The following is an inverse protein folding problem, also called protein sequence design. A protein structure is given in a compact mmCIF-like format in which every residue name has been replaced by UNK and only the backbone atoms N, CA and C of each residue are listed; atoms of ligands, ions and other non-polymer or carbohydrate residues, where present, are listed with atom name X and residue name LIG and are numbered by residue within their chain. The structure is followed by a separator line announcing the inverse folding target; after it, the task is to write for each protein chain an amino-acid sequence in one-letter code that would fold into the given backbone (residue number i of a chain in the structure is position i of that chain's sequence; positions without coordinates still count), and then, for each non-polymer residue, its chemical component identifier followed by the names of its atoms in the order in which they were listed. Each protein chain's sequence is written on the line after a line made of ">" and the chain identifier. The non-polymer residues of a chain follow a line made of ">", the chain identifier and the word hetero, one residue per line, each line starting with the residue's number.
data_IF_691961384446
#
_entry.id   IF_691961384446
#
_cell.length_a   1.000
_cell.length_b   1.000
_cell.length_c   1.000
_cell.angle_alpha   90.00
_cell.angle_beta   90.00
_cell.angle_gamma   90.00
#
_symmetry.space_group_name_H-M   'P 1'
#
loop_
_entity.id
_entity.type
_entity.pdbx_description
1 polymer ?
#
# COMPACT_ATOMS: atom_id res chain seq x y z
N UNK A 1 -18.08 1.40 -6.20
CA UNK A 1 -17.72 2.06 -6.17
C UNK A 1 -18.32 2.33 -4.73
N UNK A 2 -19.26 1.08 -4.14
CA UNK A 2 -19.95 1.20 -2.65
C UNK A 2 -18.62 0.78 -1.54
N UNK A 3 -17.66 0.23 -2.02
CA UNK A 3 -16.72 -0.52 -1.44
C UNK A 3 -15.64 0.61 -0.85
N UNK A 4 -15.65 1.74 -1.77
CA UNK A 4 -14.95 2.92 -0.90
C UNK A 4 -15.03 3.55 0.07
N UNK A 5 -16.31 3.59 0.38
CA UNK A 5 -16.47 4.06 1.85
C UNK A 5 -16.49 3.20 2.80
N UNK A 6 -16.37 2.16 2.89
CA UNK A 6 -16.50 0.76 4.04
C UNK A 6 -15.02 1.38 4.22
N UNK A 7 -14.00 1.10 3.49
CA UNK A 7 -12.36 0.94 3.98
C UNK A 7 -12.63 2.12 4.83
N UNK A 8 -13.10 3.29 4.34
CA UNK A 8 -12.42 4.73 5.54
C UNK A 8 -13.65 4.20 7.39
N UNK A 9 -14.32 3.52 6.99
CA UNK A 9 -14.98 3.00 8.67
C UNK A 9 -14.07 2.45 9.04
N UNK A 10 -13.14 1.74 8.66
CA UNK A 10 -12.58 0.38 8.89
C UNK A 10 -11.09 0.67 9.91
N UNK A 11 -10.80 2.24 8.82
CA UNK A 11 -10.08 3.13 9.68
C UNK A 11 -9.92 3.67 11.09
N UNK A 12 -11.48 4.06 10.81
CA UNK A 12 -12.16 4.52 12.27
C UNK A 12 -12.22 3.72 13.46
N UNK A 13 -12.23 2.57 12.96
CA UNK A 13 -12.65 1.29 13.93
C UNK A 13 -11.34 0.86 14.75
N UNK A 14 -10.36 0.86 13.82
CA UNK A 14 -8.88 0.23 14.81
C UNK A 14 -9.11 -0.88 14.22
N UNK A 15 -9.81 -1.70 13.07
CA UNK A 15 -10.01 -2.67 12.40
C UNK A 15 -8.78 -2.87 11.06
N UNK A 16 -7.60 -2.47 11.31
CA UNK A 16 -6.47 -2.71 10.41
C UNK A 16 -6.61 -3.73 9.68
N UNK A 17 -6.36 -5.14 11.07
CA UNK A 17 -5.78 -6.57 10.55
C UNK A 17 -7.55 -7.33 9.09
N UNK A 18 -8.40 -6.86 9.62
CA UNK A 18 -9.71 -7.24 8.86
C UNK A 18 -9.98 -6.75 7.41
N UNK A 19 -9.14 -5.20 7.50
CA UNK A 19 -9.10 -4.14 6.20
C UNK A 19 -8.15 -4.81 5.57
N UNK A 20 -6.64 -5.45 5.68
CA UNK A 20 -5.74 -5.83 5.18
C UNK A 20 -6.61 -7.16 4.31
N UNK A 21 -6.81 -8.19 5.24
CA UNK A 21 -8.01 -9.49 4.34
C UNK A 21 -8.56 -9.24 3.30
N UNK A 22 -9.26 -8.20 3.68
CA UNK A 22 -10.62 -7.99 2.49
C UNK A 22 -9.73 -7.32 0.90
N UNK A 23 -8.46 -6.71 1.51
CA UNK A 23 -7.71 -6.46 0.03
C UNK A 23 -7.22 -7.11 -0.46
N UNK A 24 -6.62 -8.36 0.30
CA UNK A 24 -5.91 -9.79 0.00
C UNK A 24 -7.16 -10.40 -1.14
N UNK A 25 -8.38 -10.65 -0.28
CA UNK A 25 -8.92 -11.76 -1.11
C UNK A 25 -9.28 -10.91 -2.42
N UNK A 26 -9.76 -9.19 -2.42
CA UNK A 26 -9.78 -8.87 -3.75
C UNK A 26 -8.87 -8.94 -4.76
N UNK A 27 -7.56 -8.49 -3.87
CA UNK A 27 -6.53 -8.91 -5.10
C UNK A 27 -6.42 -10.32 -6.03
N UNK A 28 -6.81 -11.55 -5.32
CA UNK A 28 -6.58 -12.59 -6.05
C UNK A 28 -8.35 -13.00 -6.25
N UNK A 29 -9.25 -12.11 -6.77
CA UNK A 29 -10.18 -12.13 -7.24
C UNK A 29 -10.36 -11.59 -8.84
N UNK A 30 -9.32 -10.53 -8.58
CA UNK A 30 -9.14 -9.84 -9.76
C UNK A 30 -8.54 -10.51 -11.23
N UNK A 31 -9.52 -10.23 -12.44
CA UNK A 31 -8.55 -11.54 -13.60
C UNK A 31 -7.30 -10.33 -14.06
N UNK A 32 -6.32 -11.46 -14.91
CA UNK A 32 -5.32 -11.06 -15.40
C UNK A 32 -5.50 -9.97 -16.30
N UNK A 33 -4.75 -8.79 -16.28
CA UNK A 33 -5.29 -7.63 -16.51
C UNK A 33 -5.21 -6.70 -16.42
N UNK A 34 -5.91 -6.43 -15.17
CA UNK A 34 -6.38 -5.40 -14.04
C UNK A 34 -4.80 -4.93 -13.01
N UNK A 35 -3.86 -5.06 -13.39
CA UNK A 35 -3.23 -4.29 -12.99
C UNK A 35 -3.14 -3.41 -11.89
N UNK A 36 -3.43 -2.26 -12.68
CA UNK A 36 -3.80 -0.90 -12.16
C UNK A 36 -4.44 -0.65 -10.55
N UNK A 37 -5.77 -1.34 -10.89
CA UNK A 37 -6.48 -1.36 -9.84
C UNK A 37 -5.97 -2.19 -8.48
N UNK A 38 -5.38 -3.35 -9.34
CA UNK A 38 -4.79 -4.05 -8.06
C UNK A 38 -3.91 -2.89 -7.61
N UNK A 39 -2.74 -2.52 -8.02
CA UNK A 39 -1.64 -1.79 -7.32
C UNK A 39 -2.71 -0.89 -6.31
N UNK A 40 -3.67 -0.36 -6.43
CA UNK A 40 -4.50 0.28 -6.13
C UNK A 40 -5.25 0.21 -4.50
N UNK A 41 -5.43 -1.19 -4.64
CA UNK A 41 -5.65 -2.01 -3.50
C UNK A 41 -4.62 -2.71 -2.60
N UNK A 42 -3.52 -2.68 -3.17
CA UNK A 42 -2.18 -3.67 -2.94
C UNK A 42 -1.58 -2.27 -1.42
N UNK A 43 -1.34 -0.89 -2.18
CA UNK A 43 -0.86 0.08 -1.66
C UNK A 43 -1.90 0.34 -0.13
N UNK A 44 -3.50 0.51 -0.29
CA UNK A 44 -4.22 0.63 0.85
C UNK A 44 -3.95 0.07 1.66
N UNK A 45 -3.75 -1.54 1.01
CA UNK A 45 -4.02 -2.76 2.25
C UNK A 45 -2.17 -2.53 3.12
N UNK A 46 -1.42 -2.31 2.44
CA UNK A 46 -0.33 -2.10 3.17
C UNK A 46 -0.38 -0.90 4.35
N UNK A 47 -1.01 0.63 3.84
CA UNK A 47 -1.21 1.59 5.08
C UNK A 47 -2.01 0.82 5.98
N UNK A 48 -2.97 -0.13 5.91
CA UNK A 48 -4.18 -0.44 6.50
C UNK A 48 -2.94 -1.43 7.47
N UNK A 49 -2.10 -2.16 7.31
CA UNK A 49 -0.81 -2.87 7.82
C UNK A 49 -0.26 -2.29 8.78
N UNK A 50 -0.10 -1.05 8.53
CA UNK A 50 1.10 0.11 8.95
C UNK A 50 0.27 0.91 10.45
N UNK A 51 -1.45 1.13 9.84
CA UNK A 51 -2.06 1.49 11.15
C UNK A 51 -2.48 0.20 11.97
N UNK A 52 -2.24 -0.99 11.42
CA UNK A 52 -2.35 -1.90 12.31
C UNK A 52 -0.97 -2.63 13.52
N UNK A 53 0.05 -1.77 13.14
CA UNK A 53 1.33 -1.98 14.15
C UNK A 53 1.95 -3.46 13.14
N UNK A 54 1.62 -3.44 11.94
CA UNK A 54 2.38 -4.72 11.28
C UNK A 54 3.23 -4.55 10.07
N UNK A 55 4.35 -3.18 10.34
CA UNK A 55 5.02 -2.49 9.50
C UNK A 55 6.10 -3.57 8.76
N UNK A 56 6.77 -4.54 8.97
CA UNK A 56 7.27 -5.36 7.92
C UNK A 56 5.83 -6.31 7.17
N UNK A 57 5.02 -6.34 7.22
CA UNK A 57 3.93 -6.75 6.12
C UNK A 57 3.27 -5.57 5.38
N UNK A 58 3.22 -4.04 5.70
CA UNK A 58 2.96 -2.98 5.15
C UNK A 58 4.31 -3.14 4.50
N UNK A 59 5.66 -3.02 4.54
CA UNK A 59 6.41 -1.99 3.81
C UNK A 59 6.38 -3.40 2.54
N UNK A 60 6.46 -5.02 2.82
CA UNK A 60 6.38 -6.09 1.80
C UNK A 60 5.54 -6.02 0.96
N UNK A 61 4.37 -5.55 1.40
CA UNK A 61 2.66 -5.15 -0.07
C UNK A 61 2.97 -3.60 -0.48
N UNK A 62 3.52 -3.11 0.08
CA UNK A 62 3.98 -1.36 -0.05
C UNK A 62 5.01 -1.78 -1.46
N UNK A 63 5.75 -2.39 -1.68
CA UNK A 63 7.04 -2.82 -2.64
C UNK A 63 6.53 -3.65 -3.69
N UNK A 64 5.36 -4.89 -2.99
CA UNK A 64 4.89 -5.25 -4.43
C UNK A 64 3.70 -3.41 -5.30
N UNK A 65 2.93 -2.63 -4.46
CA UNK A 65 2.33 -1.47 -5.33
C UNK A 65 3.15 -1.14 -5.34
N UNK A 66 4.24 -0.69 -5.51
CA UNK A 66 5.41 0.37 -5.85
C UNK A 66 5.87 -0.18 -7.24
N UNK A 67 6.34 -1.52 -7.42
CA UNK A 67 6.31 -2.38 -8.70
C UNK A 67 4.85 -1.84 -9.88
N UNK A 68 4.01 -2.41 -9.39
CA UNK A 68 2.88 -2.24 -10.11
C UNK A 68 2.53 -0.42 -10.51
N UNK A 69 3.22 0.79 -9.61
CA UNK A 69 3.34 2.02 -9.55
C UNK A 69 4.01 2.38 -11.25
N UNK A 70 5.45 1.75 -10.83
CA UNK A 70 6.60 1.80 -11.68
C UNK A 70 6.32 1.08 -13.69
N UNK A 71 5.70 -0.15 -13.25
CA UNK A 71 4.85 -0.70 -14.56
C UNK A 71 3.76 -0.01 -15.31
N UNK A 72 3.15 0.80 -14.13
CA UNK A 72 2.00 1.15 -15.13
C UNK A 72 1.61 3.15 -15.18
N UNK A 73 3.00 3.96 -14.70
CA UNK A 73 2.69 4.91 -14.02
C UNK A 73 1.58 5.67 -13.33
N UNK A 74 1.27 4.58 -12.54
CA UNK A 74 -0.21 4.99 -11.76
C UNK A 74 0.31 6.27 -10.58
N UNK A 75 0.29 7.44 -11.02
CA UNK A 75 -0.35 8.17 -9.65
C UNK A 75 -1.00 8.02 -8.65
N UNK A 76 -2.54 7.36 -8.78
CA UNK A 76 -2.99 6.81 -7.56
C UNK A 76 -2.25 6.16 -6.88
N UNK A 77 -1.41 5.20 -7.21
CA UNK A 77 -1.03 4.11 -6.61
C UNK A 77 0.49 4.72 -6.24
N UNK A 78 0.99 5.68 -6.40
CA UNK A 78 2.06 6.58 -5.73
C UNK A 78 1.58 7.69 -4.62
N UNK A 79 0.21 7.93 -4.94
CA UNK A 79 0.05 8.81 -3.65
C UNK A 79 -0.80 8.24 -2.10
N UNK A 80 -0.97 6.62 -2.52
CA UNK A 80 -0.99 5.74 -1.27
C UNK A 80 0.01 5.36 -0.70
N UNK A 81 1.02 4.66 -1.43
CA UNK A 81 2.72 4.45 -1.51
C UNK A 81 3.32 6.27 -0.47
N UNK A 82 2.68 7.21 -0.67
CA UNK A 82 3.36 8.66 0.11
C UNK A 82 2.52 8.42 1.17
N UNK A 83 1.36 8.04 1.22
CA UNK A 83 0.46 8.13 2.51
C UNK A 83 1.38 6.70 3.78
N UNK A 84 1.99 5.70 3.09
CA UNK A 84 2.43 4.59 3.25
C UNK A 84 3.70 5.25 4.21
N UNK A 85 4.34 5.87 3.40
CA UNK A 85 5.85 6.40 3.73
C UNK A 85 6.06 6.40 5.30
N UNK A 86 4.54 8.01 4.95
CA UNK A 86 4.42 8.77 6.78
C UNK A 86 4.03 8.16 7.49
N UNK A 87 3.55 6.74 7.51
CA UNK A 87 2.94 5.76 8.29
C UNK A 87 3.91 5.01 9.11
N UNK A 88 5.03 4.81 7.77
CA UNK A 88 6.31 3.54 8.29
C UNK A 88 7.04 4.43 9.35
N UNK A 89 6.79 5.76 9.11
CA UNK A 89 8.01 6.52 9.97
C UNK A 89 8.41 5.81 11.31
N UNK A 90 7.40 5.66 12.37
CA UNK A 90 7.56 5.31 13.54
C UNK A 90 8.59 3.97 13.58
N UNK A 91 8.71 3.08 12.18
CA UNK A 91 9.33 1.89 12.14
C UNK A 91 10.56 2.20 11.35
N UNK A 92 10.85 3.21 10.86
CA UNK A 92 11.85 3.20 9.72
C UNK A 92 13.39 3.19 9.80
N UNK A 93 13.98 2.65 11.28
CA UNK A 93 14.92 1.95 11.48
C UNK A 93 14.77 0.31 11.23
N UNK A 94 13.33 -0.28 10.90
CA UNK A 94 13.33 -1.68 10.71
C UNK A 94 14.02 -1.94 9.32
N UNK A 95 14.64 -3.19 8.95
CA UNK A 95 14.61 -3.30 7.68
C UNK A 95 14.11 -3.14 6.74
N UNK A 96 13.01 -3.68 6.48
CA UNK A 96 12.34 -3.72 5.44
C UNK A 96 11.28 -2.73 5.57
N UNK A 97 10.99 -1.71 6.38
CA UNK A 97 10.57 -0.49 6.10
C UNK A 97 11.60 0.58 5.51
N UNK A 98 13.17 0.31 5.85
CA UNK A 98 13.91 1.25 5.21
C UNK A 98 14.17 0.51 3.69
N UNK A 99 14.10 -0.62 3.10
CA UNK A 99 14.26 -0.91 2.61
C UNK A 99 13.17 -0.54 1.25
N UNK A 100 11.56 -0.16 1.70
CA UNK A 100 10.76 0.01 0.54
C UNK A 100 10.71 1.70 0.67
N UNK A 101 11.05 2.43 1.58
CA UNK A 101 11.75 3.94 1.67
C UNK A 101 12.53 4.35 0.77
N UNK A 102 13.86 3.22 0.69
CA UNK A 102 14.78 3.70 -0.27
C UNK A 102 14.00 3.62 -1.56
N UNK A 103 13.64 2.59 -1.66
CA UNK A 103 12.77 2.17 -3.05
C UNK A 103 12.54 3.55 -3.51
N UNK A 104 10.95 3.27 -2.57
CA UNK A 104 10.15 4.41 -2.94
C UNK A 104 10.67 6.08 -3.01
N UNK A 105 11.96 6.29 -2.38
CA UNK A 105 12.64 7.81 -2.65
C UNK A 105 13.65 7.73 -4.08
N UNK A 106 13.69 6.20 -4.32
CA UNK A 106 14.79 6.23 -5.68
C UNK A 106 13.86 6.40 -6.99
N UNK A 107 12.38 6.47 -6.80
CA UNK A 107 11.40 5.71 -7.55
C UNK A 107 11.30 7.64 -7.91
N UNK A 108 11.12 8.39 -6.90
CA UNK A 108 10.46 9.89 -7.02
C UNK A 108 11.67 10.29 -7.10
N UNK A 109 12.99 10.17 -7.58
CA UNK A 109 14.56 11.20 -8.13
C UNK A 109 14.27 10.84 -9.34
N UNK A 110 13.61 9.70 -10.04
CA UNK A 110 13.53 9.37 -11.38
C UNK A 110 12.63 10.60 -12.23
N UNK A 111 11.11 10.69 -11.32
CA UNK A 111 10.31 11.49 -12.37
C UNK A 111 11.02 13.01 -12.36
N UNK A 112 11.45 13.53 -11.68
CA UNK A 112 11.99 15.00 -11.52
C UNK A 112 13.27 15.69 -12.76
#
# INVERSE_FOLDING_TARGET
>A
YVEVHRAQGLEVLGKHAEAAEVFTNAIKALPDGYHRDRGVYMARAAVAHAGAGAPDQAAAVGLQALTIANDTGSGRIVRELARLDKALVPWQRQPEVAEFRAHFDGTLAHES
#
